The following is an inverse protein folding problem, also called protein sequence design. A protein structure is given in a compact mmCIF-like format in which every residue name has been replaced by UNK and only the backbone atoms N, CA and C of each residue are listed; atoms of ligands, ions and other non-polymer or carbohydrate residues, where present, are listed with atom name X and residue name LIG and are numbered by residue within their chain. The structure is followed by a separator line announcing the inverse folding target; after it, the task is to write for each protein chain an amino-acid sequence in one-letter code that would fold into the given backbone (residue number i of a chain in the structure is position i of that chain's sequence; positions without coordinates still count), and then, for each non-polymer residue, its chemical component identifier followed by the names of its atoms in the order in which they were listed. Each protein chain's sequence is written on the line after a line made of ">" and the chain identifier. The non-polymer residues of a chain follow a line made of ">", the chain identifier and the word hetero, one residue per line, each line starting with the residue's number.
data_IF_632523369750
#
_entry.id   IF_632523369750
#
_cell.length_a   1.000
_cell.length_b   1.000
_cell.length_c   1.000
_cell.angle_alpha   90.00
_cell.angle_beta   90.00
_cell.angle_gamma   90.00
#
_symmetry.space_group_name_H-M   'P 1'
#
loop_
_entity.id
_entity.type
_entity.pdbx_description
1 polymer ?
#
# COMPACT_ATOMS: atom_id res chain seq x y z
N UNK A 1 -67.25 -2.58 -15.57
CA UNK A 1 -67.43 -2.74 -14.39
C UNK A 1 -65.99 -3.22 -14.47
N UNK A 2 -65.28 -2.22 -14.05
CA UNK A 2 -63.50 -1.61 -14.06
C UNK A 2 -63.09 -2.58 -12.97
N UNK A 3 -61.57 -3.14 -13.10
CA UNK A 3 -61.07 -3.84 -11.60
C UNK A 3 -59.61 -3.06 -11.96
N UNK A 4 -59.52 -2.18 -11.38
CA UNK A 4 -57.94 -1.51 -11.30
C UNK A 4 -57.21 -2.13 -10.75
N UNK A 5 -56.04 -3.12 -11.43
CA UNK A 5 -54.93 -2.89 -10.94
C UNK A 5 -53.65 -2.18 -10.46
N UNK A 6 -53.67 -2.00 -9.27
CA UNK A 6 -53.08 -0.97 -8.45
C UNK A 6 -51.04 -1.48 -8.34
N UNK A 7 -50.64 -1.19 -9.52
CA UNK A 7 -48.95 -1.72 -9.17
C UNK A 7 -48.33 -0.82 -8.11
N UNK A 8 -48.54 -1.77 -7.21
CA UNK A 8 -47.47 -1.06 -5.82
C UNK A 8 -46.50 -1.04 -6.43
N UNK A 9 -45.56 0.31 -7.11
CA UNK A 9 -43.98 0.69 -6.96
C UNK A 9 -43.65 0.90 -5.74
N UNK A 10 -43.66 -0.03 -4.74
CA UNK A 10 -42.77 0.39 -3.60
C UNK A 10 -41.64 -0.41 -2.89
N UNK A 11 -40.42 -0.40 -3.62
CA UNK A 11 -39.35 -1.09 -3.24
C UNK A 11 -38.14 -0.53 -3.56
N UNK A 12 -38.23 0.70 -3.81
CA UNK A 12 -36.91 1.57 -3.42
C UNK A 12 -35.87 0.88 -2.38
N UNK A 13 -35.12 0.06 -2.58
CA UNK A 13 -33.78 -0.30 -2.24
C UNK A 13 -33.17 0.29 -1.31
N UNK A 14 -33.08 0.31 -0.01
CA UNK A 14 -32.98 1.85 1.33
C UNK A 14 -31.27 0.63 1.53
N UNK A 15 -30.52 0.45 0.59
CA UNK A 15 -29.29 -0.14 0.88
C UNK A 15 -27.90 0.99 0.76
N UNK A 16 -27.99 2.40 0.59
CA UNK A 16 -27.48 3.18 0.44
C UNK A 16 -26.97 3.45 2.06
N UNK A 17 -25.95 2.48 2.24
CA UNK A 17 -25.51 2.79 4.18
C UNK A 17 -25.13 4.63 3.92
N UNK A 18 -25.58 4.68 5.15
CA UNK A 18 -25.69 6.17 5.73
C UNK A 18 -24.34 6.67 5.89
N UNK A 19 -23.71 7.85 6.17
CA UNK A 19 -22.56 8.27 5.79
C UNK A 19 -22.77 8.17 7.46
N UNK A 20 -21.60 7.33 7.92
CA UNK A 20 -20.56 7.44 9.22
C UNK A 20 -20.63 8.55 9.93
N UNK A 21 -21.60 8.52 11.42
CA UNK A 21 -21.19 9.58 12.27
C UNK A 21 -20.03 10.42 12.20
N UNK A 22 -19.76 11.90 12.54
CA UNK A 22 -18.36 12.18 12.85
C UNK A 22 -18.00 11.44 13.87
N UNK A 23 -18.01 11.13 15.23
CA UNK A 23 -17.83 10.56 16.04
C UNK A 23 -17.19 9.04 15.71
N UNK A 24 -18.13 8.16 15.02
CA UNK A 24 -17.44 7.01 14.32
C UNK A 24 -16.39 6.80 14.07
N UNK A 25 -15.94 8.14 13.02
CA UNK A 25 -14.91 8.18 12.15
C UNK A 25 -13.66 8.79 13.01
N UNK A 26 -14.00 9.68 13.87
CA UNK A 26 -12.93 10.12 14.71
C UNK A 26 -12.74 8.73 16.15
N UNK A 27 -13.75 8.25 16.14
CA UNK A 27 -13.18 7.15 16.78
C UNK A 27 -12.20 6.45 16.56
N UNK A 28 -12.60 5.42 15.19
CA UNK A 28 -11.55 4.92 14.20
C UNK A 28 -10.69 5.49 13.93
N UNK A 29 -9.88 6.68 13.57
CA UNK A 29 -9.21 7.25 13.61
C UNK A 29 -8.06 7.43 14.83
N UNK A 30 -8.53 7.53 16.04
CA UNK A 30 -7.90 7.71 16.94
C UNK A 30 -7.43 5.95 17.42
N UNK A 31 -8.74 4.98 17.26
CA UNK A 31 -8.24 3.87 17.69
C UNK A 31 -7.14 3.02 17.03
N UNK A 32 -6.60 3.72 15.33
CA UNK A 32 -5.77 3.01 14.89
C UNK A 32 -4.52 3.92 15.27
N UNK A 33 -4.37 4.88 15.51
CA UNK A 33 -3.32 5.63 16.37
C UNK A 33 -2.95 5.23 17.19
N UNK A 34 -3.53 4.89 18.18
CA UNK A 34 -3.24 3.90 19.73
C UNK A 34 -2.68 2.86 18.83
N UNK A 35 -3.39 2.40 18.46
CA UNK A 35 -2.93 0.92 17.93
C UNK A 35 -1.30 1.15 17.07
N UNK A 36 -1.18 1.76 16.45
CA UNK A 36 0.17 2.14 15.45
C UNK A 36 0.91 2.49 16.62
N UNK A 37 0.90 3.36 17.47
CA UNK A 37 1.69 3.60 18.54
C UNK A 37 2.43 2.41 19.49
N UNK A 38 1.38 2.08 19.49
CA UNK A 38 0.73 0.51 20.86
C UNK A 38 2.78 -0.52 20.02
N UNK A 39 2.02 -0.67 18.56
CA UNK A 39 2.53 -1.66 18.04
C UNK A 39 4.07 -1.10 17.55
N UNK A 40 4.24 0.40 17.18
CA UNK A 40 5.09 0.71 17.01
C UNK A 40 6.45 0.87 18.11
N UNK A 41 6.31 1.19 19.68
CA UNK A 41 6.77 0.56 20.92
C UNK A 41 6.72 -0.80 20.98
N UNK A 42 6.24 -1.63 20.22
CA UNK A 42 6.47 -2.94 20.78
C UNK A 42 7.83 -3.17 19.90
N UNK A 43 7.40 -2.93 18.03
CA UNK A 43 8.35 -2.98 17.73
C UNK A 43 9.47 -2.70 17.74
N UNK A 44 9.82 -1.86 18.34
CA UNK A 44 10.90 -1.38 18.87
C UNK A 44 11.49 -2.22 19.71
N UNK A 45 10.73 -2.83 20.60
CA UNK A 45 10.85 -3.52 22.40
C UNK A 45 11.39 -5.01 21.41
N UNK A 46 10.72 -5.87 20.49
CA UNK A 46 11.26 -7.05 20.50
C UNK A 46 12.03 -7.50 19.35
N UNK A 47 13.15 -8.54 19.44
CA UNK A 47 14.24 -9.04 18.46
C UNK A 47 15.09 -9.55 19.54
N UNK A 48 16.37 -9.63 18.85
CA UNK A 48 17.89 -10.57 19.38
C UNK A 48 18.22 -9.85 20.61
N UNK A 49 18.00 -8.72 20.72
CA UNK A 49 18.74 -7.62 21.90
C UNK A 49 17.21 -7.29 22.42
N UNK A 50 17.01 -7.81 23.51
CA UNK A 50 15.93 -7.36 24.31
C UNK A 50 15.99 -6.02 24.69
N UNK A 51 14.84 -5.15 24.65
CA UNK A 51 14.80 -3.92 25.29
C UNK A 51 13.40 -3.54 25.86
N UNK A 52 13.73 -2.89 26.63
CA UNK A 52 12.27 -2.73 27.41
C UNK A 52 11.58 -1.31 26.58
N UNK A 53 10.49 -0.91 27.23
CA UNK A 53 9.86 0.16 26.92
C UNK A 53 10.23 1.25 27.43
N UNK A 54 10.67 0.86 28.38
CA UNK A 54 11.29 2.29 29.42
C UNK A 54 12.40 2.80 28.85
N UNK A 55 13.17 2.13 28.26
CA UNK A 55 14.63 2.07 27.95
C UNK A 55 14.63 2.31 26.27
N UNK A 56 12.91 2.29 25.58
CA UNK A 56 12.97 2.93 23.93
C UNK A 56 12.96 3.98 23.77
N UNK A 57 11.56 5.07 25.74
CA UNK A 57 11.16 5.84 25.53
C UNK A 57 12.55 6.69 26.30
N UNK A 58 13.15 6.37 27.33
CA UNK A 58 14.47 6.87 27.46
C UNK A 58 15.90 7.23 26.49
N UNK A 59 15.67 6.61 25.75
CA UNK A 59 16.57 6.43 24.31
C UNK A 59 16.59 7.72 23.91
N UNK A 60 14.76 7.56 23.45
CA UNK A 60 14.23 8.69 22.32
C UNK A 60 14.65 10.25 23.49
N UNK A 61 14.18 10.01 24.72
CA UNK A 61 14.40 11.34 25.90
C UNK A 61 15.92 12.01 25.38
N UNK A 62 16.48 10.67 25.57
CA UNK A 62 18.00 11.57 25.72
C UNK A 62 18.61 11.79 24.30
N UNK A 63 17.97 11.76 22.97
CA UNK A 63 18.50 12.23 22.28
C UNK A 63 17.70 13.42 21.79
N UNK A 64 16.87 13.71 22.17
CA UNK A 64 16.19 14.77 21.83
C UNK A 64 16.41 15.84 23.25
N UNK A 65 17.55 15.63 23.92
CA UNK A 65 18.55 16.03 24.87
C UNK A 65 17.35 16.59 26.40
N UNK A 66 16.70 15.68 26.37
CA UNK A 66 16.04 15.63 27.95
C UNK A 66 16.28 15.08 29.17
N UNK A 67 17.31 14.05 28.75
CA UNK A 67 18.19 13.35 29.21
C UNK A 67 17.51 12.87 30.54
N UNK A 68 15.97 12.38 30.03
CA UNK A 68 15.05 11.65 31.20
C UNK A 68 15.37 9.81 30.74
N UNK A 69 14.84 9.12 31.55
CA UNK A 69 14.36 7.96 31.60
C UNK A 69 15.96 6.74 31.40
N UNK A 70 15.71 5.28 31.67
CA UNK A 70 16.82 4.57 31.60
C UNK A 70 17.29 4.54 30.22
N UNK A 71 18.43 4.49 29.48
CA UNK A 71 19.20 3.94 28.76
C UNK A 71 19.21 2.88 28.67
N UNK A 72 19.13 1.71 27.20
CA UNK A 72 19.47 0.08 27.35
C UNK A 72 20.59 -0.50 27.96
N UNK A 73 20.02 -1.19 28.42
CA UNK A 73 21.51 -2.09 29.37
C UNK A 73 22.39 -2.69 28.75
N UNK A 74 21.39 -3.20 27.56
CA UNK A 74 22.60 -4.01 26.81
C UNK A 74 23.41 -3.17 26.00
N UNK A 75 25.07 -3.79 25.50
CA UNK A 75 25.80 -2.12 25.04
C UNK A 75 25.82 -2.00 24.12
N UNK A 76 24.98 -2.72 23.27
CA UNK A 76 24.44 -2.92 21.49
C UNK A 76 23.31 -2.16 21.20
N UNK A 77 22.43 -2.09 22.36
CA UNK A 77 20.81 -1.91 22.76
C UNK A 77 20.80 -0.38 21.86
N UNK A 78 21.68 0.70 22.29
CA UNK A 78 21.30 1.98 22.03
C UNK A 78 21.63 1.97 20.32
N UNK A 79 22.71 1.07 19.74
CA UNK A 79 22.84 1.10 18.39
C UNK A 79 21.37 0.50 17.60
N UNK A 80 21.59 -0.67 18.03
CA UNK A 80 20.60 -1.54 17.74
C UNK A 80 19.56 -0.50 17.27
N UNK A 81 18.78 0.31 18.79
CA UNK A 81 17.55 0.90 18.42
C UNK A 81 17.54 2.05 17.02
N UNK A 82 18.61 2.92 17.12
CA UNK A 82 19.11 4.11 16.27
C UNK A 82 19.43 3.43 14.68
N UNK A 83 20.08 2.34 14.90
CA UNK A 83 20.62 1.91 13.27
C UNK A 83 19.52 0.89 12.52
N UNK A 84 18.81 -0.07 13.28
CA UNK A 84 18.03 -0.79 12.76
C UNK A 84 16.18 -0.95 13.04
N UNK A 85 16.32 -0.77 14.39
CA UNK A 85 14.81 -0.70 14.55
C UNK A 85 14.04 0.31 14.43
N UNK A 86 14.42 1.72 14.58
CA UNK A 86 13.80 2.92 14.39
C UNK A 86 13.65 3.10 12.96
N UNK A 87 14.97 2.50 12.06
CA UNK A 87 14.55 3.11 10.70
C UNK A 87 13.35 2.11 9.91
N UNK A 88 13.92 1.11 10.45
CA UNK A 88 12.99 -0.64 10.10
C UNK A 88 11.39 0.30 10.49
N UNK A 89 10.86 0.34 11.95
CA UNK A 89 9.84 0.69 12.37
C UNK A 89 9.05 2.00 11.12
N UNK A 90 9.94 2.82 11.08
CA UNK A 90 9.25 3.98 10.30
C UNK A 90 9.09 3.86 9.27
N UNK A 91 10.28 3.03 8.69
CA UNK A 91 10.31 2.60 6.80
C UNK A 91 8.35 1.58 6.73
N UNK A 92 8.16 0.75 7.56
CA UNK A 92 7.19 0.21 7.55
C UNK A 92 6.03 1.21 8.13
N UNK A 93 6.04 1.98 8.39
CA UNK A 93 4.54 2.60 8.89
C UNK A 93 4.69 3.31 7.28
N UNK A 94 5.62 4.22 6.52
CA UNK A 94 5.87 4.82 5.35
C UNK A 94 4.96 4.38 4.19
N UNK A 95 5.66 2.75 3.82
CA UNK A 95 5.01 2.30 3.52
C UNK A 95 4.25 1.47 3.15
N UNK A 96 3.24 1.31 4.62
CA UNK A 96 1.87 0.81 4.65
C UNK A 96 1.21 1.64 4.52
N UNK A 97 1.31 3.32 5.20
CA UNK A 97 0.45 4.06 4.58
C UNK A 97 0.45 4.63 3.41
N UNK A 98 1.89 4.59 2.27
CA UNK A 98 1.70 4.69 1.23
C UNK A 98 0.68 3.85 0.26
N UNK A 99 0.75 2.41 1.07
CA UNK A 99 0.11 1.63 0.21
C UNK A 99 -1.13 1.12 0.79
N UNK A 100 -1.85 1.56 1.88
CA UNK A 100 -3.18 2.20 2.19
C UNK A 100 -3.52 3.17 1.37
N UNK A 101 -2.93 4.26 1.41
CA UNK A 101 -3.47 5.61 0.93
C UNK A 101 -3.66 5.20 -1.09
N UNK A 102 -2.45 4.71 -1.16
CA UNK A 102 -2.69 4.40 -3.00
C UNK A 102 -3.31 3.81 -3.30
N UNK A 103 -4.29 2.14 -2.48
CA UNK A 103 -5.42 1.42 -3.07
C UNK A 103 -5.98 2.67 -2.94
N UNK A 104 -6.79 3.21 -1.57
CA UNK A 104 -7.87 3.69 -1.71
C UNK A 104 -8.20 5.02 -2.76
N UNK A 105 -6.99 5.51 -3.28
CA UNK A 105 -7.11 6.10 -4.16
C UNK A 105 -7.26 5.69 -5.78
N UNK A 106 -6.70 4.64 -6.03
CA UNK A 106 -7.19 3.78 -7.03
C UNK A 106 -8.51 3.35 -7.33
N UNK A 107 -9.01 2.63 -6.06
CA UNK A 107 -10.04 2.38 -5.74
C UNK A 107 -11.36 3.59 -6.10
N UNK A 108 -11.03 4.28 -5.53
CA UNK A 108 -12.14 5.82 -5.82
C UNK A 108 -11.93 5.97 -7.35
N UNK A 109 -11.05 6.38 -8.11
CA UNK A 109 -10.86 7.05 -9.40
C UNK A 109 -11.41 5.54 -9.96
N UNK A 110 -11.00 4.37 -10.10
CA UNK A 110 -11.74 3.68 -11.17
C UNK A 110 -12.83 2.65 -10.59
N UNK A 111 -13.55 3.53 -9.27
CA UNK A 111 -15.07 3.19 -9.01
C UNK A 111 -15.73 1.87 -8.42
N UNK A 112 -13.97 1.26 -8.57
CA UNK A 112 -13.96 -0.18 -8.15
C UNK A 112 -13.39 -1.00 -6.65
N UNK A 113 -13.94 -1.02 -5.58
CA UNK A 113 -13.45 -1.70 -4.57
C UNK A 113 -11.97 -2.78 -4.71
N UNK A 114 -12.26 -3.32 -6.02
CA UNK A 114 -10.98 -4.41 -5.98
C UNK A 114 -9.58 -3.75 -6.89
N UNK A 115 -9.88 -2.34 -7.57
CA UNK A 115 -8.66 -2.18 -7.77
C UNK A 115 -7.35 -2.33 -6.82
N UNK A 116 -6.53 -2.65 -7.12
CA UNK A 116 -5.23 -2.56 -7.00
C UNK A 116 -3.92 -1.54 -7.14
N UNK A 117 -2.93 -1.96 -6.64
CA UNK A 117 -1.95 -0.39 -7.32
C UNK A 117 -1.11 -1.28 -8.23
N UNK A 118 -0.84 -3.05 -8.30
CA UNK A 118 -0.39 -4.29 -9.14
C UNK A 118 -0.76 -4.10 -10.23
N UNK A 119 -1.95 -3.86 -10.54
CA UNK A 119 -3.06 -3.75 -11.55
C UNK A 119 -2.33 -2.45 -12.42
N UNK A 120 -2.05 -1.69 -12.27
CA UNK A 120 -1.36 -0.71 -13.18
C UNK A 120 0.20 -0.86 -13.55
N UNK A 121 0.88 -2.16 -13.45
CA UNK A 121 2.08 -2.66 -13.68
C UNK A 121 2.91 -1.77 -12.89
N UNK A 122 2.95 -0.87 -11.84
CA UNK A 122 3.93 -0.61 -11.11
C UNK A 122 4.64 -1.77 -10.64
N UNK A 123 4.58 -2.20 -9.91
CA UNK A 123 5.23 -3.16 -9.16
C UNK A 123 6.29 -4.83 -9.84
N UNK A 124 5.33 -4.96 -11.13
CA UNK A 124 6.00 -5.71 -11.92
C UNK A 124 7.25 -4.91 -12.47
N UNK A 125 6.79 -3.65 -13.33
CA UNK A 125 7.84 -2.59 -13.17
C UNK A 125 9.21 -2.72 -13.14
N UNK A 126 8.88 -2.24 -11.74
CA UNK A 126 9.65 -2.25 -10.19
C UNK A 126 10.56 -3.44 -10.39
N UNK A 127 10.36 -4.98 -10.25
CA UNK A 127 10.94 -6.29 -10.99
C UNK A 127 11.68 -5.99 -11.47
N UNK A 128 10.74 -5.88 -12.63
CA UNK A 128 12.30 -6.05 -14.28
C UNK A 128 12.99 -5.15 -13.67
N UNK A 129 13.31 -3.95 -13.64
CA UNK A 129 14.60 -2.80 -13.21
C UNK A 129 15.23 -3.25 -12.21
N UNK A 130 14.88 -3.94 -10.75
CA UNK A 130 15.58 -4.70 -9.97
C UNK A 130 16.57 -5.88 -10.34
N UNK A 131 15.85 -6.68 -11.52
CA UNK A 131 16.17 -7.66 -11.83
C UNK A 131 17.47 -7.60 -13.07
N UNK A 132 16.85 -6.71 -13.80
CA UNK A 132 18.23 -6.25 -14.68
C UNK A 132 19.48 -5.74 -13.92
N UNK A 133 19.44 -5.10 -13.00
CA UNK A 133 20.55 -4.27 -12.30
C UNK A 133 21.18 -5.45 -11.26
N UNK A 134 20.50 -6.44 -10.81
CA UNK A 134 21.06 -7.24 -9.94
C UNK A 134 21.92 -8.54 -11.06
N UNK A 135 21.22 -8.88 -12.14
CA UNK A 135 21.92 -9.43 -13.25
C UNK A 135 23.06 -8.89 -13.96
N UNK A 136 22.92 -8.02 -14.22
CA UNK A 136 24.35 -7.18 -15.28
C UNK A 136 25.25 -6.80 -13.84
N UNK A 137 25.01 -6.41 -12.77
CA UNK A 137 25.92 -5.80 -11.84
C UNK A 137 26.40 -6.80 -10.86
N UNK A 138 25.66 -8.05 -10.92
CA UNK A 138 26.40 -9.14 -9.82
C UNK A 138 26.38 -8.88 -8.63
N UNK A 139 27.72 -9.15 -7.59
CA UNK A 139 27.61 -9.13 -6.45
C UNK A 139 28.20 -7.78 -5.92
N UNK A 140 28.65 -6.93 -6.88
CA UNK A 140 29.02 -5.60 -6.43
C UNK A 140 28.03 -4.57 -7.07
N UNK A 141 26.97 -4.60 -6.99
CA UNK A 141 26.03 -3.81 -7.00
C UNK A 141 25.58 -3.42 -5.65
N UNK A 142 25.40 -2.34 -5.48
CA UNK A 142 25.03 -1.37 -4.41
C UNK A 142 23.58 -1.39 -4.11
N UNK A 143 22.66 -1.49 -3.07
CA UNK A 143 21.29 -1.55 -2.88
C UNK A 143 20.66 -0.53 -3.74
N UNK A 144 21.36 0.81 -3.18
CA UNK A 144 20.71 2.32 -4.35
C UNK A 144 20.49 1.44 -5.60
N UNK A 145 21.43 1.02 -6.67
CA UNK A 145 21.37 1.01 -7.87
C UNK A 145 20.16 0.20 -7.97
N UNK A 146 19.95 -0.79 -7.53
CA UNK A 146 18.87 -2.05 -7.58
C UNK A 146 17.35 -1.14 -7.21
N UNK A 147 17.07 -0.01 -6.20
CA UNK A 147 16.18 0.62 -5.72
C UNK A 147 15.88 1.66 -6.57
N UNK A 148 16.95 2.49 -7.50
CA UNK A 148 16.52 3.47 -8.12
C UNK A 148 16.20 3.00 -9.82
N UNK A 149 16.67 1.91 -9.91
CA UNK A 149 16.49 0.79 -11.29
C UNK A 149 14.42 0.62 -11.01
N UNK A 150 14.87 0.03 -10.05
CA UNK A 150 13.23 -0.50 -9.18
C UNK A 150 12.18 0.79 -9.32
N UNK A 151 12.86 1.73 -8.43
CA UNK A 151 11.74 3.19 -8.81
C UNK A 151 11.73 3.53 -10.49
N UNK A 152 12.85 3.75 -11.15
CA UNK A 152 12.30 4.24 -12.08
C UNK A 152 11.74 3.70 -13.45
N UNK A 153 11.96 1.80 -13.25
CA UNK A 153 11.30 1.08 -13.80
C UNK A 153 9.92 1.00 -13.58
N UNK A 154 8.94 1.00 -12.63
CA UNK A 154 7.76 1.14 -12.22
C UNK A 154 7.05 2.59 -12.44
N UNK A 155 7.47 3.56 -13.03
CA UNK A 155 7.43 4.78 -12.79
C UNK A 155 7.20 4.82 -14.74
N UNK A 156 8.06 4.12 -15.59
CA UNK A 156 8.07 3.86 -16.86
C UNK A 156 6.84 3.12 -17.13
N UNK A 157 7.37 1.97 -16.37
CA UNK A 157 5.98 0.87 -17.27
C UNK A 157 4.41 1.44 -16.34
N UNK A 158 4.16 2.34 -15.18
CA UNK A 158 2.94 2.80 -15.17
C UNK A 158 2.80 3.71 -16.47
N UNK A 159 3.36 5.17 -16.64
CA UNK A 159 3.35 5.64 -17.78
C UNK A 159 3.22 4.77 -19.09
N UNK A 160 4.04 3.62 -19.01
CA UNK A 160 3.59 3.09 -20.41
C UNK A 160 2.25 2.82 -20.45
N UNK A 161 1.80 1.90 -19.57
CA UNK A 161 0.30 1.35 -19.17
C UNK A 161 -0.78 2.63 -19.59
N UNK A 162 -0.61 3.43 -18.86
CA UNK A 162 -1.32 4.64 -19.04
C UNK A 162 -1.52 5.23 -20.19
N UNK A 163 -0.10 5.31 -20.94
CA UNK A 163 0.06 6.09 -22.62
C UNK A 163 -0.75 5.30 -23.35
N UNK A 164 -0.52 3.49 -23.48
CA UNK A 164 -1.08 2.74 -23.89
C UNK A 164 -2.50 2.77 -24.22
N UNK A 165 -2.92 2.45 -22.46
CA UNK A 165 -4.56 2.40 -22.40
C UNK A 165 -5.77 3.74 -22.70
N UNK A 166 -5.01 4.92 -23.39
CA UNK A 166 -5.48 6.20 -23.84
C UNK A 166 -5.80 6.26 -25.14
N UNK A 167 -6.76 6.02 -25.57
CA UNK A 167 -7.47 6.32 -27.19
C UNK A 167 -8.33 7.61 -27.08
N UNK A 168 -7.75 8.50 -28.21
CA UNK A 168 -8.76 9.98 -28.67
C UNK A 168 -8.75 10.82 -27.51
N UNK A 169 -7.88 10.90 -26.53
CA UNK A 169 -7.86 11.75 -25.33
C UNK A 169 -8.35 11.22 -23.88
N UNK A 170 -9.18 10.16 -24.20
CA UNK A 170 -9.69 9.61 -23.22
C UNK A 170 -9.27 8.53 -22.81
N UNK A 171 -9.02 7.91 -21.33
CA UNK A 171 -8.84 6.84 -20.66
C UNK A 171 -9.95 6.26 -20.14
N UNK A 172 -9.96 4.76 -20.63
CA UNK A 172 -10.80 3.62 -19.95
C UNK A 172 -10.29 3.16 -19.11
N UNK A 173 -11.16 3.24 -18.27
CA UNK A 173 -10.44 1.88 -16.81
C UNK A 173 -10.45 0.25 -17.19
N UNK A 174 -11.19 -0.04 -18.26
CA UNK A 174 -11.16 -1.44 -18.97
C UNK A 174 -10.13 -1.57 -19.19
N UNK A 175 -9.62 -0.48 -19.96
CA UNK A 175 -8.47 -0.81 -21.54
C UNK A 175 -7.39 -0.33 -20.30
N UNK A 176 -7.36 0.36 -19.55
CA UNK A 176 -6.35 0.35 -18.88
C UNK A 176 -5.79 -0.91 -17.94
N UNK A 177 -6.66 -1.15 -17.03
CA UNK A 177 -6.47 -2.59 -16.38
C UNK A 177 -6.32 -3.64 -17.16
N UNK A 178 -7.31 -3.89 -18.51
CA UNK A 178 -6.48 -5.19 -19.48
C UNK A 178 -5.01 -4.52 -19.78
N UNK A 179 -4.38 -3.47 -20.52
CA UNK A 179 -3.23 -2.89 -20.52
C UNK A 179 -2.24 -3.44 -19.75
N UNK A 180 -2.83 -2.98 -18.23
CA UNK A 180 -1.57 -3.69 -17.06
C UNK A 180 -1.34 -4.87 -16.96
N UNK A 181 -2.61 -5.84 -16.98
CA UNK A 181 -2.58 -7.27 -16.54
C UNK A 181 -1.74 -8.25 -18.09
N UNK A 182 -1.59 -7.56 -19.17
CA UNK A 182 -0.38 -7.61 -20.73
C UNK A 182 0.96 -7.25 -20.15
N UNK A 183 1.01 -6.04 -19.88
CA UNK A 183 1.97 -5.47 -19.47
C UNK A 183 2.79 -6.24 -18.21
N UNK A 184 2.53 -6.57 -16.90
CA UNK A 184 2.24 -7.47 -16.20
C UNK A 184 2.72 -9.04 -16.85
N UNK A 185 2.05 -9.37 -17.62
CA UNK A 185 2.66 -10.83 -18.29
C UNK A 185 3.72 -10.90 -18.73
N UNK A 186 3.97 -9.63 -19.76
CA UNK A 186 5.38 -9.24 -20.44
C UNK A 186 6.47 -9.17 -19.93
N UNK A 187 6.10 -8.48 -18.26
CA UNK A 187 7.51 -8.66 -16.99
C UNK A 187 7.85 -9.76 -16.54
N UNK A 188 6.74 -10.26 -16.37
CA UNK A 188 6.88 -11.57 -15.70
C UNK A 188 7.74 -12.48 -16.94
N UNK A 189 7.33 -12.44 -18.07
CA UNK A 189 8.50 -13.28 -18.97
C UNK A 189 10.12 -12.32 -18.90
N UNK A 190 10.13 -11.03 -19.07
CA UNK A 190 11.54 -10.63 -18.62
C UNK A 190 12.01 -10.92 -17.27
N UNK A 191 11.34 -11.02 -16.08
CA UNK A 191 12.09 -11.45 -14.98
C UNK A 191 12.29 -12.63 -15.03
N UNK A 192 11.62 -13.68 -15.80
CA UNK A 192 11.92 -15.47 -15.94
C UNK A 192 12.88 -15.10 -16.79
N UNK A 193 13.21 -14.27 -17.65
CA UNK A 193 14.67 -14.53 -18.55
C UNK A 193 15.75 -14.18 -17.49
N UNK A 194 15.77 -12.69 -17.32
CA UNK A 194 16.71 -12.25 -16.15
C UNK A 194 17.17 -13.76 -15.43
N UNK A 195 16.30 -14.28 -14.70
CA UNK A 195 16.35 -15.45 -13.92
C UNK A 195 17.22 -16.36 -14.74
N UNK A 196 16.76 -16.64 -15.54
CA UNK A 196 17.43 -17.87 -16.62
C UNK A 196 18.62 -17.72 -17.03
N UNK A 197 19.07 -16.85 -17.02
CA UNK A 197 20.22 -15.57 -17.45
C UNK A 197 21.03 -15.62 -16.12
N UNK A 198 20.46 -15.40 -14.54
CA UNK A 198 21.08 -15.49 -13.56
C UNK A 198 22.38 -16.21 -12.98
N UNK A 199 23.65 -15.69 -12.74
CA UNK A 199 24.58 -16.46 -11.64
C UNK A 199 23.37 -17.23 -10.51
N UNK A 200 23.76 -18.16 -9.90
CA UNK A 200 23.15 -18.84 -8.54
C UNK A 200 22.91 -17.34 -7.77
N UNK A 201 24.00 -16.76 -7.03
CA UNK A 201 23.65 -15.94 -6.22
C UNK A 201 23.05 -13.98 -6.58
N UNK A 202 22.80 -14.39 -8.03
CA UNK A 202 22.06 -13.21 -8.84
C UNK A 202 20.45 -13.96 -8.40
N UNK A 203 20.39 -14.92 -8.96
CA UNK A 203 19.15 -15.63 -8.85
C UNK A 203 18.24 -15.90 -7.38
N UNK A 204 19.25 -15.78 -6.51
CA UNK A 204 18.43 -16.15 -5.15
C UNK A 204 18.18 -14.15 -5.02
N UNK A 205 19.36 -13.74 -5.13
CA UNK A 205 18.91 -12.31 -4.72
C UNK A 205 17.67 -11.82 -5.29
N UNK A 206 17.24 -11.80 -6.92
CA UNK A 206 15.89 -11.49 -7.47
C UNK A 206 15.02 -12.43 -6.78
N UNK A 207 14.90 -13.55 -6.42
CA UNK A 207 13.65 -14.17 -5.45
C UNK A 207 13.42 -13.36 -4.28
N UNK A 208 14.15 -13.40 -3.47
CA UNK A 208 14.50 -12.51 -2.25
C UNK A 208 14.09 -11.07 -2.55
N UNK A 209 13.87 -10.56 -2.97
CA UNK A 209 13.72 -9.21 -3.78
C UNK A 209 12.06 -9.41 -4.11
N UNK A 210 11.68 -9.89 -4.96
CA UNK A 210 10.53 -10.32 -5.32
C UNK A 210 9.23 -10.41 -4.31
N UNK A 211 10.38 -11.26 -2.89
CA UNK A 211 9.72 -11.73 -1.87
C UNK A 211 9.26 -10.67 -0.66
N UNK A 212 9.60 -9.51 -1.35
CA UNK A 212 9.50 -8.39 -0.47
C UNK A 212 10.13 -8.69 1.39
N UNK A 213 10.84 -7.15 1.65
CA UNK A 213 11.64 -7.70 3.12
C UNK A 213 11.91 -6.13 3.30
N UNK A 214 11.88 -5.65 5.15
CA UNK A 214 12.41 -4.55 5.82
C UNK A 214 13.61 -4.98 6.05
N UNK A 215 13.84 -5.52 5.81
CA UNK A 215 15.58 -6.05 6.01
C UNK A 215 16.44 -5.48 5.48
N UNK A 216 17.43 -4.33 6.32
CA UNK A 216 18.21 -3.81 5.67
C UNK A 216 17.55 -2.14 5.75
N UNK A 217 16.39 -1.62 5.99
CA UNK A 217 15.68 -0.55 5.93
C UNK A 217 16.83 0.20 6.71
N UNK A 218 17.24 1.50 6.76
CA UNK A 218 18.19 2.21 6.68
C UNK A 218 17.05 4.17 7.11
N UNK A 219 17.92 4.54 7.58
CA UNK A 219 17.35 6.20 7.45
C UNK A 219 18.00 6.63 6.13
N UNK A 220 18.68 6.53 5.36
CA UNK A 220 18.68 6.70 4.44
C UNK A 220 17.28 6.33 2.98
N UNK A 221 16.93 4.87 3.15
CA UNK A 221 15.39 4.71 2.42
C UNK A 221 14.91 5.90 3.51
N UNK A 222 14.56 6.08 4.84
CA UNK A 222 13.45 6.32 5.07
C UNK A 222 13.10 8.16 4.98
N UNK A 223 14.36 8.60 4.71
CA UNK A 223 14.42 9.76 4.07
C UNK A 223 13.94 9.77 2.53
N UNK A 224 14.13 9.14 1.85
CA UNK A 224 13.42 9.42 0.12
C UNK A 224 11.81 8.93 0.62
N UNK A 225 11.40 8.01 1.48
CA UNK A 225 10.20 7.33 1.21
C UNK A 225 9.15 8.21 1.95
N UNK A 226 9.77 8.36 3.66
CA UNK A 226 9.20 9.27 4.46
C UNK A 226 8.35 10.63 3.59
N UNK A 227 9.57 11.08 2.56
CA UNK A 227 8.72 12.66 2.32
C UNK A 227 7.31 12.63 1.09
N UNK A 228 8.08 11.43 -0.01
CA UNK A 228 7.24 10.96 -0.80
C UNK A 228 6.08 10.42 -0.01
N UNK A 229 5.86 9.78 0.70
CA UNK A 229 4.37 9.36 1.44
C UNK A 229 3.79 10.43 2.05
N UNK A 230 4.21 11.55 2.53
CA UNK A 230 3.60 12.33 3.07
C UNK A 230 3.17 13.39 1.91
N UNK A 231 3.96 13.76 0.95
CA UNK A 231 3.74 14.48 -0.34
C UNK A 231 2.03 13.89 -0.93
N UNK A 232 2.68 12.54 -1.13
CA UNK A 232 1.32 11.59 -1.72
C UNK A 232 -0.14 11.53 -1.19
N UNK A 233 0.31 11.54 0.09
CA UNK A 233 -0.83 11.29 0.92
C UNK A 233 -1.73 12.75 0.75
N UNK A 234 -0.92 13.83 1.20
CA UNK A 234 -0.99 15.28 1.24
C UNK A 234 -2.27 15.41 -0.27
N UNK A 235 -1.22 15.08 -1.14
CA UNK A 235 -1.69 15.47 -2.41
C UNK A 235 -3.10 14.76 -3.01
N UNK A 236 -3.36 13.50 -2.26
CA UNK A 236 -4.68 12.89 -2.43
C UNK A 236 -5.45 13.24 -1.84
N UNK A 237 -5.35 14.04 -0.37
CA UNK A 237 -6.37 14.58 0.43
C UNK A 237 -6.92 15.47 -0.38
N UNK A 238 -6.13 16.73 -1.17
CA UNK A 238 -6.29 17.87 -1.87
C UNK A 238 -7.56 17.36 -2.89
N UNK A 239 -7.49 16.14 -3.77
CA UNK A 239 -8.24 16.03 -4.84
C UNK A 239 -9.23 14.45 -4.38
N UNK A 240 -9.42 14.47 -3.08
CA UNK A 240 -10.46 13.62 -2.22
C UNK A 240 -12.11 14.30 -2.42
N UNK A 241 -12.17 15.53 -2.47
CA UNK A 241 -13.63 15.74 -2.67
C UNK A 241 -14.22 15.62 -4.04
N UNK A 242 -13.00 15.76 -5.18
CA UNK A 242 -13.31 15.33 -6.58
C UNK A 242 -13.79 14.08 -6.75
N UNK A 243 -13.01 13.33 -6.14
CA UNK A 243 -13.56 11.71 -6.16
C UNK A 243 -14.37 11.26 -5.21
N UNK A 244 -14.90 12.25 -4.44
CA UNK A 244 -16.19 11.94 -3.79
C UNK A 244 -17.35 12.45 -4.82
N UNK A 245 -17.17 13.37 -5.68
CA UNK A 245 -17.85 13.41 -6.72
C UNK A 245 -17.82 12.54 -8.12
N UNK A 246 -17.07 11.76 -8.59
CA UNK A 246 -16.13 11.10 -9.35
C UNK A 246 -17.28 9.61 -9.22
N UNK A 247 -17.84 9.35 -7.21
CA UNK A 247 -18.37 8.64 -6.71
C UNK A 247 -19.75 8.61 -7.34
N UNK A 248 -20.34 9.38 -7.84
CA UNK A 248 -21.72 10.23 -8.08
C UNK A 248 -21.90 9.69 -9.31
N UNK A 249 -20.60 8.81 -10.79
CA UNK A 249 -20.80 8.94 -11.88
C UNK A 249 -19.84 9.72 -12.88
N UNK A 250 -19.34 9.61 -13.43
CA UNK A 250 -18.68 9.89 -14.78
C UNK A 250 -19.03 11.11 -15.23
N UNK A 251 -20.40 11.22 -15.85
CA UNK A 251 -21.25 12.06 -16.28
C UNK A 251 -21.94 13.22 -15.38
N UNK A 252 -22.47 12.95 -14.33
CA UNK A 252 -22.15 13.64 -12.90
C UNK A 252 -21.13 14.43 -12.29
N UNK A 253 -20.26 13.77 -12.54
CA UNK A 253 -18.94 14.29 -12.31
C UNK A 253 -18.23 15.60 -12.93
N UNK A 254 -18.78 15.23 -14.15
CA UNK A 254 -18.28 16.20 -15.79
C UNK A 254 -19.51 17.07 -15.08
N UNK A 255 -20.75 17.40 -15.00
CA UNK A 255 -21.58 18.41 -14.97
C UNK A 255 -21.37 19.23 -13.77
N UNK A 256 -20.61 18.67 -12.79
CA UNK A 256 -19.89 19.46 -11.75
C UNK A 256 -19.03 20.15 -11.68
N UNK A 257 -17.87 20.18 -12.42
CA UNK A 257 -17.08 20.78 -13.16
C UNK A 257 -15.92 20.04 -12.59
N UNK A 258 -15.79 18.65 -12.61
CA UNK A 258 -14.85 17.87 -12.33
C UNK A 258 -14.38 16.92 -13.97
N UNK A 259 -13.13 17.95 -14.07
CA UNK A 259 -11.83 17.27 -15.70
C UNK A 259 -11.54 16.07 -14.92
N UNK A 260 -12.11 14.85 -15.26
CA UNK A 260 -12.20 13.23 -14.81
C UNK A 260 -10.70 12.81 -15.41
N UNK A 261 -10.55 13.46 -16.60
CA UNK A 261 -9.42 12.80 -17.11
C UNK A 261 -7.98 13.37 -16.66
N UNK A 262 -8.19 14.84 -16.24
CA UNK A 262 -6.85 14.78 -15.07
C UNK A 262 -6.80 14.73 -13.70
N UNK A 263 -8.38 14.25 -13.78
CA UNK A 263 -8.06 13.26 -12.00
C UNK A 263 -7.49 12.29 -11.95
N UNK A 264 -8.08 11.23 -13.15
CA UNK A 264 -7.04 9.77 -13.05
C UNK A 264 -5.76 10.32 -13.19
N UNK A 265 -4.81 11.01 -14.19
CA UNK A 265 -3.82 11.60 -14.47
C UNK A 265 -3.22 11.47 -13.23
N UNK A 266 -3.45 12.62 -12.21
CA UNK A 266 -3.02 12.87 -11.46
C UNK A 266 -3.50 11.70 -10.26
N UNK A 267 -4.07 10.92 -10.33
CA UNK A 267 -4.46 10.02 -9.18
C UNK A 267 -3.25 8.98 -9.68
N UNK A 268 -3.15 8.65 -11.08
CA UNK A 268 -2.21 7.14 -11.68
C UNK A 268 -0.90 7.78 -11.20
N UNK A 269 -0.62 9.07 -11.43
CA UNK A 269 0.60 9.90 -11.01
C UNK A 269 1.17 9.77 -9.67
N UNK A 270 0.25 10.02 -8.54
CA UNK A 270 -0.03 10.07 -7.30
C UNK A 270 0.50 8.51 -6.81
N UNK A 271 -0.38 7.63 -7.33
CA UNK A 271 0.00 6.10 -7.21
C UNK A 271 1.03 5.12 -7.67
N UNK A 272 1.52 5.73 -9.01
CA UNK A 272 3.22 5.24 -9.62
C UNK A 272 3.97 6.30 -8.44
N UNK A 273 3.69 7.12 -7.96
CA UNK A 273 5.29 7.63 -6.84
C UNK A 273 5.04 6.94 -5.72
N UNK A 274 4.10 6.92 -4.95
CA UNK A 274 4.49 6.24 -4.11
C UNK A 274 4.65 4.93 -3.55
N UNK A 275 3.80 3.96 -4.83
CA UNK A 275 3.99 2.72 -4.86
C UNK A 275 5.43 1.88 -5.50
N UNK A 276 6.02 3.24 -6.48
CA UNK A 276 7.44 2.83 -6.36
C UNK A 276 8.05 3.02 -5.87
N UNK A 277 8.11 4.23 -4.86
CA UNK A 277 9.38 4.37 -4.20
C UNK A 277 9.14 3.37 -2.80
N UNK A 278 7.74 2.87 -2.26
CA UNK A 278 7.95 1.50 -1.40
C UNK A 278 8.37 0.33 -1.99
N UNK A 279 7.92 0.87 -3.11
CA UNK A 279 8.41 -1.23 -4.03
C UNK A 279 10.37 -0.78 -4.05
N UNK A 280 10.70 0.01 -4.49
CA UNK A 280 12.01 0.32 -4.43
C UNK A 280 12.95 -0.07 -3.34
N UNK A 281 12.58 -0.12 -1.84
CA UNK A 281 13.07 -0.46 -0.89
C UNK A 281 12.96 -1.95 0.14
N UNK A 282 11.67 -2.03 -0.48
CA UNK A 282 10.95 -3.31 0.36
C UNK A 282 10.81 -3.93 -0.34
N UNK A 283 10.94 -4.85 -2.25
CA UNK A 283 10.51 -5.21 -2.34
C UNK A 283 8.79 -5.27 -3.03
N UNK A 284 8.54 -6.24 -3.02
CA UNK A 284 7.29 -6.42 -3.82
C UNK A 284 6.16 -6.74 -2.59
N UNK A 285 5.38 -5.93 -2.10
CA UNK A 285 4.43 -6.55 -0.68
C UNK A 285 2.37 -6.14 -1.32
N UNK A 286 2.25 -7.34 -1.67
CA UNK A 286 1.09 -7.34 -2.15
C UNK A 286 0.08 -7.42 -0.65
N UNK A 287 -1.93 -7.25 -1.49
CA UNK A 287 -2.84 -6.99 -0.80
C UNK A 287 -2.89 -5.81 0.39
N UNK A 288 -2.19 -5.09 0.84
CA UNK A 288 -2.50 -4.06 1.63
C UNK A 288 -3.26 -2.91 0.84
N UNK A 289 -2.65 -2.36 -0.17
CA UNK A 289 -3.53 -1.84 -0.72
C UNK A 289 -4.90 -2.11 -1.33
N UNK A 290 -5.02 -3.89 -1.30
CA UNK A 290 -6.72 -3.75 -1.86
C UNK A 290 -7.37 -3.83 -0.66
N UNK A 291 -6.84 -4.22 0.57
CA UNK A 291 -7.82 -4.97 1.77
C UNK A 291 -7.76 -4.03 2.55
N UNK A 292 -7.08 -3.04 2.66
CA UNK A 292 -7.20 -2.16 3.99
C UNK A 292 -8.06 -0.97 3.63
N UNK A 293 -8.15 -0.54 2.38
CA UNK A 293 -8.82 0.50 2.16
C UNK A 293 -10.21 -0.14 1.76
N UNK A 294 -10.70 -1.16 1.79
CA UNK A 294 -12.08 -2.49 1.62
C UNK A 294 -12.81 -2.16 2.76
N UNK A 295 -11.76 -2.68 3.84
CA UNK A 295 -11.98 -2.84 5.32
C UNK A 295 -12.17 -1.27 5.94
N UNK A 296 -11.57 -0.03 5.54
CA UNK A 296 -11.86 0.94 6.15
C UNK A 296 -12.80 1.90 5.51
N UNK A 297 -13.31 1.20 4.48
CA UNK A 297 -14.83 1.87 3.74
C UNK A 297 -16.14 0.87 4.02
N UNK A 298 -15.72 0.35 4.74
CA UNK A 298 -16.77 -0.49 5.54
C UNK A 298 -17.26 0.13 6.93
N UNK A 299 -15.84 0.45 7.57
CA UNK A 299 -15.64 0.86 8.65
C UNK A 299 -16.11 2.68 9.54
N UNK A 300 -15.78 3.22 8.49
CA UNK A 300 -15.62 5.24 8.50
C UNK A 300 -16.70 5.62 6.91
N UNK A 301 -17.56 4.54 6.11
CA UNK A 301 -18.21 4.83 5.22
C UNK A 301 -16.90 5.38 3.71
N UNK A 302 -18.01 5.25 2.29
CA UNK A 302 -17.40 5.73 1.48
C UNK A 302 -16.59 6.96 1.47
N UNK A 303 -16.65 8.31 1.85
CA UNK A 303 -16.24 9.08 2.01
C UNK A 303 -14.46 9.33 1.61
N UNK A 304 -13.85 9.92 0.98
CA UNK A 304 -12.82 9.95 0.65
C UNK A 304 -12.07 10.83 1.45
N UNK A 305 -12.25 12.01 2.46
CA UNK A 305 -11.92 12.42 2.96
C UNK A 305 -11.36 11.75 4.54
N UNK A 306 -12.67 11.07 5.07
CA UNK A 306 -12.19 10.03 5.94
C UNK A 306 -11.66 8.90 5.48
N UNK A 307 -11.52 8.50 4.32
CA UNK A 307 -10.72 7.04 3.95
C UNK A 307 -9.94 7.04 3.36
N UNK A 308 -9.35 7.93 2.94
CA UNK A 308 -7.55 7.91 2.71
C UNK A 308 -6.88 8.17 4.43
N UNK A 309 -7.11 8.89 5.16
CA UNK A 309 -6.22 9.13 6.33
C UNK A 309 -6.60 7.81 7.53
N UNK A 310 -7.49 7.07 6.97
CA UNK A 310 -8.05 5.74 7.95
C UNK A 310 -7.29 4.87 7.02
N UNK A 311 -7.07 4.23 5.60
CA UNK A 311 -6.30 3.53 4.74
C UNK A 311 -4.99 3.60 5.05
N UNK A 312 -4.32 4.87 4.72
CA UNK A 312 -2.74 5.31 5.25
C UNK A 312 -2.85 4.74 7.08
N UNK A 313 -3.22 5.01 7.88
CA UNK A 313 -3.43 4.56 9.13
C UNK A 313 -3.23 3.21 9.46
N UNK A 314 -4.45 2.43 8.77
CA UNK A 314 -4.78 1.05 9.11
C UNK A 314 -3.31 0.36 8.03
N UNK A 315 -3.28 0.67 7.21
CA UNK A 315 -2.44 0.16 6.15
C UNK A 315 -0.72 0.11 6.71
N UNK A 316 -0.55 1.27 7.62
CA UNK A 316 1.12 1.63 8.00
C UNK A 316 0.83 0.00 9.05
N UNK A 317 -0.61 -0.08 10.47
CA UNK A 317 -0.39 -0.79 11.55
C UNK A 317 -0.38 -2.13 10.73
N UNK A 318 -1.57 -2.41 9.18
CA UNK A 318 -1.12 -3.72 8.98
C UNK A 318 0.03 -4.34 8.96
N UNK A 319 1.13 -3.45 7.84
CA UNK A 319 2.76 -3.77 7.75
C UNK A 319 3.45 -3.69 8.50
N UNK A 320 3.16 -2.69 9.74
CA UNK A 320 4.01 -2.87 11.12
C UNK A 320 3.61 -4.32 12.00
N UNK A 321 2.37 -4.36 12.06
CA UNK A 321 2.25 -6.17 12.20
C UNK A 321 2.39 -7.43 11.84
N UNK A 322 2.54 -7.17 10.16
CA UNK A 322 3.47 -7.99 9.43
C UNK A 322 4.83 -8.09 9.58
N UNK A 323 5.18 -7.05 9.46
CA UNK A 323 6.90 -6.97 9.88
C UNK A 323 7.04 -7.52 10.89
N UNK A 324 6.68 -7.44 12.45
CA UNK A 324 6.59 -7.74 13.75
C UNK A 324 6.47 -9.18 14.14
N UNK A 325 5.46 -9.74 13.19
CA UNK A 325 5.12 -11.23 12.71
C UNK A 325 6.08 -12.07 11.71
N UNK A 326 6.67 -11.28 11.26
CA UNK A 326 7.50 -12.23 10.49
C UNK A 326 9.29 -12.08 11.11
N UNK A 327 9.64 -11.01 12.00
CA UNK A 327 11.01 -11.28 12.86
C UNK A 327 10.52 -12.25 13.99
N UNK A 328 8.80 -12.71 14.68
CA UNK A 328 8.97 -13.25 15.63
C UNK A 328 8.54 -14.53 15.73
N UNK A 329 8.59 -14.96 14.36
CA UNK A 329 7.59 -16.32 13.84
C UNK A 329 8.42 -17.57 13.94
N UNK A 330 9.69 -17.02 13.40
CA UNK A 330 10.88 -18.44 13.23
C UNK A 330 11.91 -17.67 13.83
N UNK A 331 12.54 -18.30 14.85
CA UNK A 331 13.59 -18.37 15.56
C UNK A 331 14.70 -18.06 14.64
N UNK A 332 15.54 -16.81 14.54
CA UNK A 332 16.82 -16.70 13.85
C UNK A 332 16.58 -16.42 12.88
N UNK A 333 15.19 -16.07 11.53
CA UNK A 333 15.14 -16.44 10.48
C UNK A 333 14.01 -15.22 10.22
N UNK A 334 14.10 -13.88 9.38
CA UNK A 334 12.75 -13.24 8.96
C UNK A 334 11.81 -13.44 7.44
N UNK A 335 11.21 -13.89 7.88
CA UNK A 335 9.94 -14.06 6.78
C UNK A 335 9.95 -13.34 5.96
N UNK A 336 9.65 -13.70 4.36
CA UNK A 336 9.84 -12.57 3.55
C UNK A 336 8.27 -11.81 3.69
N UNK A 337 7.86 -10.30 3.60
CA UNK A 337 7.10 -9.69 4.15
C UNK A 337 6.07 -9.63 3.39
N UNK A 338 6.40 -10.08 1.73
CA UNK A 338 4.79 -9.95 1.08
C UNK A 338 4.76 -11.60 0.50
N UNK A 339 5.15 -12.91 1.28
CA UNK A 339 5.16 -14.10 1.38
C UNK A 339 3.59 -13.64 2.15
N UNK A 340 4.34 -13.03 3.34
CA UNK A 340 3.28 -13.62 4.58
C UNK A 340 2.27 -12.33 4.46
N UNK A 341 2.02 -11.49 3.87
CA UNK A 341 0.81 -10.46 3.25
C UNK A 341 -0.14 -11.32 2.49
N UNK A 342 0.78 -11.65 1.62
CA UNK A 342 -0.15 -12.92 0.90
C UNK A 342 -0.71 -13.65 1.10
N UNK A 343 0.05 -14.86 1.84
CA UNK A 343 -1.12 -16.06 2.60
C UNK A 343 -2.40 -15.39 3.50
N UNK A 344 -1.65 -14.45 4.41
CA UNK A 344 -2.79 -13.97 5.02
C UNK A 344 -3.92 -12.76 4.04
N UNK A 345 -3.52 -12.44 3.35
CA UNK A 345 -4.44 -11.26 2.35
C UNK A 345 -4.82 -11.80 1.67
N UNK A 346 -4.65 -13.15 0.47
CA UNK A 346 -5.29 -13.88 -0.20
C UNK A 346 -6.50 -14.23 0.30
N UNK A 347 -6.42 -15.75 1.18
CA UNK A 347 -7.83 -16.34 1.67
C UNK A 347 -8.86 -15.60 2.35
N UNK A 348 -8.13 -14.60 3.05
CA UNK A 348 -8.83 -13.16 3.67
C UNK A 348 -9.85 -12.66 2.17
N UNK A 349 -9.26 -12.10 1.29
CA UNK A 349 -9.72 -11.62 0.18
C UNK A 349 -10.94 -12.58 -0.83
N UNK A 350 -10.36 -13.80 -0.76
CA UNK A 350 -11.27 -14.95 -1.38
C UNK A 350 -12.90 -15.07 -0.36
N UNK A 351 -12.71 -14.81 1.22
CA UNK A 351 -13.21 -14.94 2.22
C UNK A 351 -14.65 -13.67 1.75
N UNK A 352 -14.09 -12.72 1.34
CA UNK A 352 -14.65 -10.89 1.55
C UNK A 352 -15.14 -11.21 0.40
N UNK A 353 -14.96 -11.27 -0.86
CA UNK A 353 -15.48 -11.57 -2.38
C UNK A 353 -16.77 -12.49 -1.96
N UNK A 354 -16.71 -13.54 -1.33
CA UNK A 354 -17.94 -14.88 -0.91
C UNK A 354 -18.99 -13.54 -0.08
N UNK A 355 -18.68 -13.17 0.59
CA UNK A 355 -19.27 -12.30 1.80
C UNK A 355 -20.11 -11.27 0.97
N UNK A 356 -19.80 -10.95 -0.05
CA UNK A 356 -20.18 -9.30 -0.49
C UNK A 356 -21.08 -9.87 -1.95
N UNK A 357 -20.52 -11.05 -2.48
CA UNK A 357 -21.57 -11.75 -2.95
C UNK A 357 -22.98 -12.53 -2.68
N UNK A 358 -23.08 -12.79 -1.35
CA UNK A 358 -23.97 -13.40 -0.38
C UNK A 358 -25.10 -12.14 -0.65
N UNK A 359 -24.44 -11.03 -0.12
CA UNK A 359 -25.32 -9.80 -0.04
C UNK A 359 -26.13 -9.16 -1.40
N UNK A 360 -25.34 -9.47 -2.55
CA UNK A 360 -25.89 -8.87 -3.74
C UNK A 360 -26.50 -9.78 -4.62
N UNK A 361 -27.58 -10.93 -3.65
CA UNK A 361 -28.36 -12.02 -4.51
C UNK A 361 -27.86 -12.38 -5.49
N UNK A 362 -26.67 -13.74 -5.26
CA UNK A 362 -25.91 -14.39 -6.02
C UNK A 362 -26.66 -14.24 -7.76
N UNK A 363 -25.61 -14.33 -8.81
CA UNK A 363 -25.55 -14.21 -10.22
C UNK A 363 -26.59 -15.60 -10.25
N UNK A 364 -28.15 -15.66 -10.60
CA UNK A 364 -28.56 -16.80 -10.88
C UNK A 364 -28.48 -16.75 -12.70
#
# INVERSE_FOLDING_TARGET
>A
MSAEDSHDVGGADKSASAPASRSRVSAVLVSLTLALVIVAVLSACIGQVPTSPLEVLGSILHRIGLGLGPMPAHPSGEVTLWEVRFPRVVLAICVGAALGCSGALLQGVFSNPLAEPGVIGVSAGAAVGASAVIVVGGTFVAGWAVAAAAFVAGLVTTAAVYLLARHEGRTEVVTLVLTGVAINAFAGGLIAFFTFVASPSARDQIVFWQLGSLNGASWNAVLIVAPMTVVGIAATMMIAPRLDLLALGEHAARHLGVNVERLRQFAVLIVALLVSASVAFTGIILFVGLVVPHLMRILVGPGHRALIPASALAGALVLLVADLGSRSLIDNADLPLGMLTALVGGPFFFWLLRRTRAQQGGWA
#
